data_IF_140420025828
#
_entry.id   IF_140420025828
#
_cell.length_a   1.000
_cell.length_b   1.000
_cell.length_c   1.000
_cell.angle_alpha   90.00
_cell.angle_beta   90.00
_cell.angle_gamma   90.00
#
_symmetry.space_group_name_H-M   'P 1'
#
loop_
_entity.id
_entity.type
_entity.pdbx_description
1 polymer ?
#
# COMPACT_ATOMS: atom_id res chain seq x y z
N UNK A 1 25.03 21.84 11.79
CA UNK A 1 24.49 21.91 10.25
C UNK A 1 22.71 21.82 10.64
N UNK A 2 22.36 22.55 9.93
CA UNK A 2 20.43 22.93 9.91
C UNK A 2 20.16 21.03 9.08
N UNK A 3 19.25 20.72 10.35
CA UNK A 3 18.44 19.84 9.81
C UNK A 3 18.03 19.62 8.17
N UNK A 4 17.47 21.61 8.00
CA UNK A 4 16.69 21.25 6.82
C UNK A 4 18.03 20.97 5.30
N UNK A 5 18.98 21.68 5.84
CA UNK A 5 20.06 21.82 5.07
C UNK A 5 20.62 20.50 4.26
N UNK A 6 20.61 19.72 5.56
CA UNK A 6 20.82 18.08 5.63
C UNK A 6 20.15 17.46 4.83
N UNK A 7 18.65 17.61 4.73
CA UNK A 7 17.86 17.24 3.88
C UNK A 7 17.90 17.36 2.37
N UNK A 8 18.33 18.61 2.01
CA UNK A 8 18.38 19.15 0.78
C UNK A 8 19.41 18.46 0.45
N UNK A 9 20.96 18.11 0.80
CA UNK A 9 21.98 17.45 0.13
C UNK A 9 21.33 15.77 -0.29
N UNK A 10 20.68 15.12 0.97
CA UNK A 10 20.22 14.42 0.82
C UNK A 10 19.29 13.79 -0.17
N UNK A 11 18.36 15.63 -0.96
CA UNK A 11 17.30 15.09 -1.95
C UNK A 11 16.33 14.71 -1.32
N UNK A 12 15.76 14.59 0.14
CA UNK A 12 14.90 14.18 0.65
C UNK A 12 13.43 15.16 -0.19
N UNK A 13 13.18 15.79 -0.86
CA UNK A 13 12.72 16.91 -1.20
C UNK A 13 12.49 16.58 -2.75
N UNK A 14 11.29 16.59 -3.27
CA UNK A 14 11.62 16.33 -4.92
C UNK A 14 12.07 17.83 -5.53
N UNK A 15 12.69 17.76 -6.18
CA UNK A 15 13.73 18.94 -7.30
C UNK A 15 12.81 20.11 -7.79
N UNK A 16 11.77 19.46 -8.21
CA UNK A 16 10.56 20.39 -8.47
C UNK A 16 10.03 21.01 -7.53
N UNK A 17 9.85 20.32 -6.51
CA UNK A 17 8.68 21.20 -5.57
C UNK A 17 9.09 22.36 -5.20
N UNK A 18 8.73 23.41 -4.45
CA UNK A 18 8.71 24.53 -4.00
C UNK A 18 9.14 24.62 -2.76
N UNK A 19 10.19 25.51 -2.37
CA UNK A 19 10.75 25.64 -1.22
C UNK A 19 9.95 25.86 -0.20
N UNK A 20 9.20 26.58 -0.25
CA UNK A 20 7.66 26.64 0.84
C UNK A 20 7.02 25.42 1.46
N UNK A 21 7.25 24.67 -0.35
CA UNK A 21 6.23 23.12 0.15
C UNK A 21 7.24 22.27 0.73
N UNK A 22 8.78 22.53 0.57
CA UNK A 22 9.16 21.69 0.94
C UNK A 22 9.55 22.15 2.37
N UNK A 23 9.80 23.49 3.16
CA UNK A 23 9.39 23.86 4.08
C UNK A 23 8.38 23.50 5.33
N UNK A 24 6.83 23.14 4.51
CA UNK A 24 6.21 23.08 5.00
C UNK A 24 5.91 21.35 5.61
N UNK A 25 6.53 20.59 4.59
CA UNK A 25 6.56 19.31 4.79
C UNK A 25 7.66 18.65 6.00
N UNK A 26 8.70 20.24 6.05
CA UNK A 26 9.61 19.48 7.38
C UNK A 26 9.03 19.85 8.44
N UNK A 27 8.51 21.35 8.53
CA UNK A 27 7.82 21.54 9.85
C UNK A 27 6.85 20.89 10.03
N UNK A 28 5.84 19.85 9.27
CA UNK A 28 4.85 18.81 9.78
C UNK A 28 5.58 17.65 10.40
N UNK A 29 7.03 17.22 10.23
CA UNK A 29 7.69 16.07 10.07
C UNK A 29 7.85 16.42 11.97
N UNK A 30 8.02 17.31 11.71
CA UNK A 30 8.18 18.28 13.38
C UNK A 30 7.45 17.83 14.05
N UNK A 31 5.80 18.02 14.08
CA UNK A 31 4.92 18.12 14.65
C UNK A 31 4.49 17.00 15.83
N UNK A 32 4.92 15.68 15.61
CA UNK A 32 4.89 14.82 16.65
C UNK A 32 5.32 14.86 18.17
N UNK A 33 4.82 15.18 19.31
CA UNK A 33 4.92 15.42 20.50
C UNK A 33 6.47 15.16 21.23
N UNK A 34 6.62 13.71 21.05
CA UNK A 34 7.78 13.25 21.59
C UNK A 34 8.42 11.94 20.73
N UNK A 35 8.30 12.07 19.08
CA UNK A 35 9.11 10.73 18.57
C UNK A 35 9.56 11.66 17.60
N UNK A 36 10.77 11.86 17.27
CA UNK A 36 11.28 12.10 16.13
C UNK A 36 11.66 10.90 14.93
N UNK A 37 11.06 11.51 13.52
CA UNK A 37 11.49 11.03 12.39
C UNK A 37 12.48 11.81 11.59
N UNK A 38 13.19 10.83 11.51
CA UNK A 38 14.43 10.88 10.45
C UNK A 38 13.70 10.95 8.92
N UNK A 39 13.89 11.52 8.00
CA UNK A 39 13.21 11.93 6.76
C UNK A 39 13.99 10.89 5.72
N UNK A 40 15.47 10.90 6.31
CA UNK A 40 16.43 9.73 5.23
C UNK A 40 16.23 8.88 5.63
N UNK A 41 16.59 8.29 6.81
CA UNK A 41 16.25 7.24 7.62
C UNK A 41 14.81 6.84 6.69
N UNK A 42 13.94 7.42 7.01
CA UNK A 42 12.30 6.94 6.72
C UNK A 42 12.64 6.34 5.03
N UNK A 43 13.62 7.30 4.45
CA UNK A 43 13.31 7.05 2.52
C UNK A 43 13.88 5.96 2.56
N UNK A 44 15.09 5.78 3.26
CA UNK A 44 15.85 4.19 2.97
C UNK A 44 14.89 2.90 3.49
N UNK A 45 14.41 2.82 4.42
CA UNK A 45 13.70 1.54 4.46
C UNK A 45 12.19 1.99 3.62
N UNK A 46 11.98 3.19 3.09
CA UNK A 46 10.56 2.46 2.18
C UNK A 46 10.83 2.59 1.13
N UNK A 47 12.43 2.71 0.45
CA UNK A 47 12.77 2.47 -0.61
C UNK A 47 12.94 0.94 -0.69
N UNK A 48 13.37 0.18 0.48
CA UNK A 48 13.81 -1.46 0.26
C UNK A 48 11.98 -1.49 0.51
N UNK A 49 11.12 -1.23 1.40
CA UNK A 49 9.57 -1.75 1.25
C UNK A 49 9.36 -1.88 -0.11
N UNK A 50 9.34 -0.72 -0.68
CA UNK A 50 8.89 -0.34 -2.11
C UNK A 50 9.12 -1.62 -3.41
N UNK A 51 10.87 -1.83 -3.06
CA UNK A 51 11.51 -3.07 -3.54
C UNK A 51 10.84 -3.91 -3.28
N UNK A 52 11.03 -4.45 -2.17
CA UNK A 52 10.02 -5.82 -1.72
C UNK A 52 8.65 -5.74 -2.27
N UNK A 53 7.58 -4.89 -2.04
CA UNK A 53 6.66 -4.67 -2.28
C UNK A 53 6.19 -5.21 -4.44
N UNK A 54 7.30 -4.17 -4.73
CA UNK A 54 7.19 -4.29 -6.58
C UNK A 54 7.66 -5.82 -6.92
N UNK A 55 8.67 -6.36 -6.03
CA UNK A 55 9.29 -7.46 -6.28
C UNK A 55 8.00 -9.13 -6.16
N UNK A 56 7.24 -9.13 -5.02
CA UNK A 56 6.74 -9.79 -4.50
C UNK A 56 5.45 -9.48 -5.18
N UNK A 57 4.77 -8.46 -5.13
CA UNK A 57 3.25 -7.96 -6.26
C UNK A 57 3.84 -9.09 -7.82
N UNK A 58 4.87 -8.83 -8.60
CA UNK A 58 5.01 -9.45 -9.23
C UNK A 58 5.38 -11.12 -9.37
N UNK A 59 5.40 -11.31 -8.28
CA UNK A 59 6.17 -13.02 -7.92
C UNK A 59 4.46 -14.26 -8.31
N UNK A 60 5.21 -14.70 -8.98
CA UNK A 60 4.04 -16.16 -9.22
C UNK A 60 3.58 -16.28 -7.98
N UNK A 61 4.29 -16.70 -7.03
CA UNK A 61 3.21 -17.54 -5.96
C UNK A 61 2.51 -16.39 -5.44
N UNK A 62 2.69 -15.16 -5.09
CA UNK A 62 1.63 -13.95 -4.91
C UNK A 62 0.63 -13.92 -6.15
N UNK A 63 0.83 -14.03 -7.13
CA UNK A 63 -0.50 -13.96 -8.33
C UNK A 63 -1.04 -14.78 -8.51
N UNK A 64 -0.83 -15.82 -7.79
CA UNK A 64 -1.94 -17.47 -8.15
C UNK A 64 -2.61 -17.47 -7.18
N UNK A 65 -2.16 -16.90 -5.51
CA UNK A 65 -2.62 -16.84 -4.52
C UNK A 65 -3.79 -16.22 -4.84
N UNK A 66 -3.51 -14.59 -5.24
CA UNK A 66 -5.05 -13.49 -5.23
C UNK A 66 -5.69 -14.10 -6.66
N UNK A 67 -5.54 -15.02 -7.56
CA UNK A 67 -6.36 -15.45 -8.99
C UNK A 67 -6.81 -16.84 -7.90
N UNK A 68 -6.38 -17.51 -6.85
CA UNK A 68 -7.26 -18.55 -6.98
C UNK A 68 -8.01 -18.08 -5.49
N UNK A 69 -7.84 -17.23 -4.79
CA UNK A 69 -8.72 -16.06 -3.87
C UNK A 69 -10.00 -15.68 -4.87
N UNK A 70 -9.47 -15.23 -6.22
CA UNK A 70 -10.42 -14.21 -7.00
C UNK A 70 -11.62 -15.46 -7.51
N UNK A 71 -11.37 -16.76 -7.22
CA UNK A 71 -11.83 -17.60 -8.10
C UNK A 71 -12.73 -18.86 -7.03
N UNK A 72 -11.99 -18.44 -5.64
CA UNK A 72 -12.96 -19.67 -4.50
C UNK A 72 -14.27 -18.95 -4.60
N UNK A 73 -14.97 -20.19 -4.22
CA UNK A 73 -16.41 -20.01 -4.24
C UNK A 73 -16.85 -19.27 -2.70
N UNK A 74 -17.51 -18.89 -1.96
CA UNK A 74 -17.46 -18.43 -1.09
C UNK A 74 -17.57 -18.99 0.30
N UNK A 75 -17.95 -20.10 0.17
CA UNK A 75 -17.70 -21.61 0.91
C UNK A 75 -16.73 -22.29 1.21
N UNK A 76 -15.40 -21.62 -0.03
CA UNK A 76 -14.58 -22.48 0.02
C UNK A 76 -13.07 -22.57 1.17
N UNK A 77 -13.47 -23.45 2.01
CA UNK A 77 -12.38 -23.74 3.16
C UNK A 77 -11.03 -22.80 2.37
N UNK A 78 -10.04 -22.09 3.29
CA UNK A 78 -8.96 -21.29 3.31
C UNK A 78 -7.97 -21.58 2.16
N UNK A 79 -8.14 -21.15 0.98
CA UNK A 79 -7.10 -20.74 0.18
C UNK A 79 -5.36 -20.76 0.62
N UNK A 80 -4.66 -22.08 0.77
CA UNK A 80 -3.45 -21.93 1.57
C UNK A 80 -2.43 -20.53 1.44
N UNK A 81 -2.45 -20.04 2.31
CA UNK A 81 -1.72 -18.75 2.32
C UNK A 81 -0.36 -18.61 2.18
N UNK A 82 0.66 -18.50 0.84
CA UNK A 82 1.96 -18.91 1.24
C UNK A 82 2.55 -17.85 1.96
N UNK A 83 4.11 -17.84 1.79
CA UNK A 83 5.02 -17.14 2.61
C UNK A 83 4.84 -15.78 2.41
N UNK A 84 4.84 -15.35 0.98
CA UNK A 84 5.07 -14.28 0.32
C UNK A 84 3.68 -13.12 0.45
N UNK A 85 2.53 -14.44 0.30
CA UNK A 85 1.32 -13.16 1.15
C UNK A 85 1.36 -13.00 2.47
N UNK A 86 1.99 -13.85 3.32
CA UNK A 86 2.08 -13.53 4.72
C UNK A 86 2.94 -12.10 4.93
N UNK A 87 3.71 -11.91 4.25
CA UNK A 87 5.20 -11.42 4.62
C UNK A 87 4.01 -9.84 3.68
N UNK A 88 3.93 -9.37 2.94
CA UNK A 88 2.90 -8.86 1.68
C UNK A 88 1.56 -8.21 2.61
N UNK A 89 0.85 -9.04 3.62
CA UNK A 89 0.07 -9.06 4.52
C UNK A 89 0.41 -8.12 5.79
N UNK A 90 1.64 -8.32 6.32
CA UNK A 90 2.64 -7.89 7.48
C UNK A 90 2.77 -6.85 7.53
N UNK A 91 3.24 -6.22 5.79
CA UNK A 91 3.53 -4.70 5.49
C UNK A 91 2.88 -3.79 5.25
N UNK A 92 1.51 -4.08 5.19
CA UNK A 92 0.01 -3.14 4.45
C UNK A 92 -0.67 -3.47 5.66
N UNK A 93 -1.81 -1.98 5.70
CA UNK A 93 -2.67 -1.77 6.45
C UNK A 93 -3.57 -3.27 5.56
N UNK A 94 -4.44 -3.97 6.89
CA UNK A 94 -5.89 -4.76 6.66
C UNK A 94 -6.70 -4.40 5.31
N UNK A 95 -7.19 -3.09 5.53
CA UNK A 95 -8.05 -2.62 4.20
C UNK A 95 -7.16 -2.09 3.33
N UNK A 96 -5.97 -2.06 3.39
CA UNK A 96 -5.90 -2.09 2.05
C UNK A 96 -4.90 -3.08 1.43
N UNK A 97 -4.18 -4.46 1.84
CA UNK A 97 -3.83 -5.43 1.20
C UNK A 97 -5.65 -5.88 1.11
N UNK A 98 -6.45 -6.25 1.38
CA UNK A 98 -7.51 -7.26 0.98
C UNK A 98 -8.25 -6.60 -0.17
N UNK A 99 -8.75 -5.36 -0.14
CA UNK A 99 -9.27 -4.53 -0.82
C UNK A 99 -8.59 -4.19 -2.12
N UNK A 100 -7.37 -3.63 -2.00
CA UNK A 100 -6.55 -2.86 -3.58
C UNK A 100 -5.67 -4.13 -3.74
N UNK A 101 -5.13 -4.22 -2.88
CA UNK A 101 -3.74 -4.96 -3.75
C UNK A 101 -4.12 -6.55 -3.83
N UNK A 102 -4.71 -7.31 -3.14
CA UNK A 102 -5.30 -8.54 -3.99
C UNK A 102 -5.97 -8.47 -5.29
N UNK A 103 -6.86 -7.35 -5.15
CA UNK A 103 -7.26 -7.10 -6.43
C UNK A 103 -6.52 -6.89 -7.60
N UNK A 104 -6.05 -6.16 -7.49
CA UNK A 104 -5.02 -5.74 -8.09
C UNK A 104 -4.25 -6.63 -9.02
N UNK A 105 -3.60 -7.66 -7.72
CA UNK A 105 -2.43 -8.89 -8.21
C UNK A 105 -3.70 -9.77 -9.19
N UNK A 106 -4.68 -10.32 -8.26
CA UNK A 106 -6.04 -10.94 -9.34
C UNK A 106 -6.15 -10.74 -10.64
N UNK A 107 -6.20 -9.47 -10.96
CA UNK A 107 -6.07 -8.95 -12.63
C UNK A 107 -5.08 -8.85 -12.70
N UNK A 108 -3.98 -8.83 -12.74
CA UNK A 108 -2.38 -8.70 -13.15
C UNK A 108 -2.67 -10.38 -13.79
N UNK A 109 -2.97 -11.20 -12.52
CA UNK A 109 -2.76 -13.00 -12.77
C UNK A 109 -3.99 -13.43 -14.14
N UNK A 110 -5.26 -12.67 -14.27
CA UNK A 110 -5.73 -12.56 -14.94
C UNK A 110 -5.40 -12.50 -16.79
N UNK A 111 -4.75 -11.34 -16.81
CA UNK A 111 -4.75 -10.48 -17.77
C UNK A 111 -3.02 -11.79 -18.57
N UNK A 112 -2.47 -11.83 -17.58
CA UNK A 112 -0.77 -12.41 -17.82
C UNK A 112 -0.80 -13.87 -17.43
N UNK A 113 -0.47 -14.55 -18.33
CA UNK A 113 -0.34 -15.95 -17.82
C UNK A 113 1.76 -16.46 -17.23
N UNK A 114 1.57 -14.93 -17.84
CA UNK A 114 3.59 -15.10 -16.79
C UNK A 114 3.95 -13.87 -16.79
N UNK A 115 4.58 -13.47 -15.67
CA UNK A 115 5.46 -12.31 -15.19
C UNK A 115 6.47 -12.36 -14.73
N UNK A 116 7.38 -11.57 -15.22
CA UNK A 116 8.50 -11.85 -14.74
C UNK A 116 9.47 -10.48 -14.68
N UNK A 117 9.57 -9.97 -14.10
CA UNK A 117 10.40 -8.73 -13.11
C UNK A 117 11.86 -8.11 -13.50
N UNK A 118 12.62 -8.18 -14.27
CA UNK A 118 14.31 -8.59 -14.54
C UNK A 118 15.01 -6.98 -13.90
N UNK A 119 14.41 -5.91 -13.82
CA UNK A 119 15.23 -4.65 -13.45
C UNK A 119 13.68 -4.18 -13.08
N UNK A 120 14.85 -3.15 -11.74
CA UNK A 120 14.29 -2.07 -10.84
C UNK A 120 15.21 -0.81 -10.08
N UNK A 121 15.45 0.00 -11.35
CA UNK A 121 15.92 0.96 -10.99
C UNK A 121 15.44 2.51 -10.50
N UNK A 122 16.38 2.87 -9.01
CA UNK A 122 15.14 3.53 -8.50
C UNK A 122 16.14 5.11 -8.71
N UNK A 123 15.59 5.86 -9.81
CA UNK A 123 16.09 7.34 -10.19
C UNK A 123 15.82 7.83 -9.21
N UNK A 124 15.06 8.44 -8.59
CA UNK A 124 14.96 9.16 -7.21
C UNK A 124 13.97 8.51 -6.38
N UNK A 125 14.25 8.81 -4.72
CA UNK A 125 12.95 9.23 -3.85
C UNK A 125 12.94 9.89 -2.84
N UNK A 126 11.63 10.62 -2.73
CA UNK A 126 11.37 11.49 -2.20
C UNK A 126 10.66 11.50 -1.57
N UNK A 127 10.34 12.33 -0.32
CA UNK A 127 9.03 12.46 0.53
C UNK A 127 8.12 13.64 -0.04
N UNK A 128 6.75 13.39 -0.56
CA UNK A 128 6.13 14.23 -1.03
C UNK A 128 5.35 14.86 -0.02
N UNK A 129 4.94 14.50 0.75
CA UNK A 129 3.75 14.95 1.98
C UNK A 129 4.11 14.09 3.47
N UNK A 130 3.75 14.87 4.58
CA UNK A 130 3.57 14.55 5.61
C UNK A 130 1.98 14.90 5.94
N UNK A 131 1.07 14.07 7.01
CA UNK A 131 0.18 14.50 8.05
C UNK A 131 0.28 13.65 9.37
N UNK A 132 0.13 14.87 10.47
CA UNK A 132 0.24 14.04 11.33
C UNK A 132 -1.13 14.28 12.32
N UNK A 133 -1.66 13.32 12.76
CA UNK A 133 -2.78 13.37 12.60
C UNK A 133 -3.23 12.68 14.32
N UNK A 134 -3.72 13.70 15.57
CA UNK A 134 -4.19 13.50 16.57
C UNK A 134 -5.75 12.53 16.55
N UNK A 135 -5.90 11.25 17.09
CA UNK A 135 -7.06 10.47 17.32
C UNK A 135 -7.45 10.47 18.42
N UNK A 136 -8.31 9.92 18.76
CA UNK A 136 -8.35 9.22 20.14
C UNK A 136 -8.16 7.32 20.62
N UNK A 137 -8.08 7.02 21.37
CA UNK A 137 -7.49 5.20 21.33
C UNK A 137 -8.85 4.71 20.72
N UNK A 138 -10.58 5.25 21.44
CA UNK A 138 -11.22 4.94 20.45
C UNK A 138 -11.50 4.65 19.20
N UNK A 139 -11.27 5.71 18.47
CA UNK A 139 -11.40 6.15 17.15
C UNK A 139 -10.15 4.49 16.48
N UNK A 140 -8.62 4.54 17.14
CA UNK A 140 -8.10 3.64 16.56
C UNK A 140 -8.24 2.07 17.28
N UNK A 141 -8.79 2.05 18.06
CA UNK A 141 -9.92 0.48 18.74
C UNK A 141 -11.05 0.04 17.28
N UNK A 142 -11.50 1.10 16.89
CA UNK A 142 -12.77 0.59 16.16
C UNK A 142 -11.95 0.85 14.60
N UNK A 143 -11.05 1.22 14.43
CA UNK A 143 -9.96 1.01 12.87
C UNK A 143 -9.27 -0.09 13.26
N UNK A 144 -8.92 -1.04 14.35
CA UNK A 144 -8.10 -2.12 14.30
C UNK A 144 -9.27 -3.32 14.37
N UNK A 145 -10.24 -3.33 15.41
CA UNK A 145 -11.02 -4.46 14.97
C UNK A 145 -11.91 -4.28 13.56
N UNK A 146 -12.40 -2.50 12.67
CA UNK A 146 -12.37 -3.32 11.43
C UNK A 146 -11.39 -3.77 10.49
N UNK A 147 -10.18 -3.30 10.71
CA UNK A 147 -9.46 -4.06 9.85
C UNK A 147 -9.58 -5.99 10.22
N UNK A 148 -9.42 -6.21 11.27
CA UNK A 148 -9.34 -7.72 11.98
C UNK A 148 -10.74 -8.64 11.29
N UNK A 149 -11.82 -7.96 11.81
CA UNK A 149 -12.85 -8.27 11.00
C UNK A 149 -13.26 -8.27 9.66
N UNK A 150 -12.74 -7.76 8.89
CA UNK A 150 -12.06 -7.41 7.59
C UNK A 150 -11.35 -8.57 6.96
N UNK A 151 -10.22 -8.94 7.26
CA UNK A 151 -9.24 -9.83 7.46
C UNK A 151 -9.69 -11.48 7.25
N UNK A 152 -11.12 -11.20 8.46
CA UNK A 152 -11.10 -12.96 8.87
C UNK A 152 -12.60 -12.84 7.86
N UNK A 153 -12.97 -11.95 7.36
CA UNK A 153 -14.20 -12.05 6.30
C UNK A 153 -13.78 -11.99 4.90
N UNK A 154 -12.80 -11.55 4.81
CA UNK A 154 -12.28 -11.14 3.22
C UNK A 154 -11.84 -12.69 2.52
N UNK A 155 -11.71 -13.61 3.17
CA UNK A 155 -11.24 -14.75 2.28
C UNK A 155 -12.32 -15.10 1.55
N UNK A 156 -12.03 -14.61 -0.34
CA UNK A 156 -12.94 -15.04 -1.26
C UNK A 156 -13.87 -14.35 -2.10
N UNK A 157 -14.50 -13.54 -0.37
CA UNK A 157 -15.91 -12.77 -1.27
C UNK A 157 -15.91 -11.57 -2.23
N UNK A 158 -14.67 -10.97 -2.28
CA UNK A 158 -14.93 -9.39 -3.00
C UNK A 158 -14.36 -9.71 -4.04
N UNK A 159 -13.34 -10.38 -4.25
CA UNK A 159 -12.54 -9.87 -5.52
C UNK A 159 -13.32 -10.66 -7.22
N UNK A 160 -14.96 -11.13 -6.19
CA UNK A 160 -15.65 -11.37 -7.76
C UNK A 160 -16.70 -9.86 -8.13
N UNK A 161 -16.10 -9.18 -7.57
CA UNK A 161 -16.83 -7.69 -8.65
C UNK A 161 -16.39 -7.26 -9.83
N UNK A 162 -17.05 -8.03 -10.64
CA UNK A 162 -17.18 -7.71 -11.91
C UNK A 162 -17.96 -6.95 -12.03
N UNK A 163 -18.13 -5.90 -12.67
CA UNK A 163 -18.45 -5.48 -14.25
C UNK A 163 -17.05 -4.90 -14.82
N UNK A 164 -17.06 -5.38 -16.52
CA UNK A 164 -16.16 -5.08 -17.50
C UNK A 164 -16.42 -3.57 -17.94
N UNK A 165 -17.39 -2.48 -17.55
CA UNK A 165 -17.38 -1.28 -17.74
C UNK A 165 -16.93 -0.45 -16.76
N UNK A 166 -16.00 0.25 -16.40
CA UNK A 166 -15.52 1.56 -16.41
C UNK A 166 -14.37 1.57 -15.73
N UNK A 167 -13.24 2.84 -16.44
CA UNK A 167 -12.17 3.00 -15.65
C UNK A 167 -12.69 3.60 -14.08
N UNK A 168 -13.49 3.67 -13.90
CA UNK A 168 -14.26 4.11 -12.29
C UNK A 168 -13.84 3.19 -11.29
N UNK A 169 -13.09 4.34 -10.11
CA UNK A 169 -12.75 4.24 -9.16
C UNK A 169 -14.38 3.32 -8.49
N UNK A 170 -13.83 1.99 -7.38
CA UNK A 170 -14.53 1.00 -6.77
C UNK A 170 -15.92 2.16 -6.24
N UNK A 171 -17.11 1.92 -6.36
CA UNK A 171 -18.11 2.49 -6.20
C UNK A 171 -18.43 1.87 -4.41
N UNK A 172 -17.67 2.85 -3.57
CA UNK A 172 -17.94 2.60 -2.22
C UNK A 172 -19.54 2.19 -1.75
N UNK A 173 -20.95 2.19 -2.22
CA UNK A 173 -21.93 2.19 -2.27
C UNK A 173 -22.10 0.95 -2.21
N UNK A 174 -21.36 -0.34 -2.93
CA UNK A 174 -21.78 -1.49 -3.02
C UNK A 174 -20.44 -2.67 -1.77
N UNK A 175 -19.31 -1.71 -1.36
CA UNK A 175 -18.72 -1.63 -0.24
C UNK A 175 -19.28 -1.83 0.77
N UNK A 176 -20.65 -0.85 0.91
CA UNK A 176 -21.69 -0.08 1.81
C UNK A 176 -22.67 -1.48 2.72
N UNK A 177 -23.03 -2.46 1.03
CA UNK A 177 -23.61 -3.80 1.86
C UNK A 177 -23.28 -4.42 2.54
N UNK A 178 -22.48 -4.81 2.34
CA UNK A 178 -21.29 -5.88 3.46
C UNK A 178 -20.78 -5.29 4.68
N UNK A 179 -20.62 -3.67 4.19
CA UNK A 179 -20.05 -2.97 5.62
C UNK A 179 -21.30 -3.05 6.41
N UNK A 180 -22.25 -3.40 6.44
CA UNK A 180 -23.32 -3.60 7.71
C UNK A 180 -23.46 -4.65 8.46
N UNK A 181 -22.60 -6.05 7.89
CA UNK A 181 -22.70 -7.20 8.51
C UNK A 181 -21.02 -6.95 8.90
N UNK A 182 -20.47 -6.39 8.55
CA UNK A 182 -19.21 -5.86 9.16
C UNK A 182 -18.74 -5.02 10.06
N UNK A 183 -19.97 -3.92 10.02
CA UNK A 183 -19.89 -3.13 11.08
C UNK A 183 -21.36 -3.71 12.67
N UNK A 184 -21.76 -4.47 12.18
CA UNK A 184 -22.45 -5.29 13.36
C UNK A 184 -21.37 -6.20 13.83
N UNK A 185 -20.76 -6.89 13.46
CA UNK A 185 -19.67 -7.40 13.63
C UNK A 185 -18.53 -6.92 14.70
N UNK A 186 -17.64 -5.52 13.85
CA UNK A 186 -17.35 -4.55 14.98
C UNK A 186 -17.88 -4.24 15.84
N UNK A 187 -18.82 -4.13 16.06
CA UNK A 187 -19.69 -3.22 17.03
C UNK A 187 -20.18 -4.82 18.20
N UNK A 188 -19.65 -6.22 17.88
CA UNK A 188 -20.38 -7.11 18.77
C UNK A 188 -18.61 -7.06 19.60
N UNK A 189 -17.53 -6.68 18.72
CA UNK A 189 -16.10 -6.92 19.06
C UNK A 189 -15.27 -5.85 19.87
N UNK A 190 -15.94 -4.67 19.67
CA UNK A 190 -15.37 -3.64 19.93
C UNK A 190 -15.53 -3.26 21.41
N UNK A 191 -14.79 -3.10 22.18
CA UNK A 191 -14.52 -3.02 23.42
C UNK A 191 -14.01 -1.57 23.52
N UNK A 192 -14.89 -0.11 23.99
CA UNK A 192 -14.52 0.97 23.86
C UNK A 192 -14.62 1.46 25.63
N UNK A 193 -13.53 1.40 26.14
CA UNK A 193 -13.70 2.31 27.55
C UNK A 193 -13.98 3.78 27.54
N UNK A 194 -14.71 4.92 28.73
CA UNK A 194 -14.81 6.08 28.41
C UNK A 194 -13.82 6.61 28.36
N UNK A 195 -12.69 5.57 29.31
CA UNK A 195 -11.15 6.74 29.01
C UNK A 195 -10.51 6.36 27.69
N UNK A 196 -11.33 5.44 26.50
CA UNK A 196 -10.69 5.44 25.23
C UNK A 196 -11.01 6.60 24.49
N UNK A 197 -11.64 7.54 24.82
CA UNK A 197 -13.06 8.28 23.73
C UNK A 197 -12.09 9.64 24.09
N UNK A 198 -11.28 9.85 25.43
CA UNK A 198 -10.46 11.36 25.84
C UNK A 198 -8.76 11.39 25.81
N UNK A 199 -8.21 9.84 25.58
CA UNK A 199 -6.98 9.49 25.78
C UNK A 199 -6.55 9.15 24.04
N UNK A 200 -5.24 10.63 24.04
CA UNK A 200 -5.28 10.99 22.65
C UNK A 200 -4.15 10.05 22.22
N UNK A 201 -4.06 9.67 21.13
CA UNK A 201 -2.80 9.11 20.11
C UNK A 201 -2.23 10.05 18.80
N UNK A 202 -1.20 10.49 18.80
CA UNK A 202 -0.23 10.84 17.37
C UNK A 202 -0.14 9.58 16.48
N UNK A 203 -0.78 9.61 15.04
CA UNK A 203 -0.54 9.15 14.13
C UNK A 203 -0.01 10.18 13.06
N UNK A 204 1.34 9.53 12.20
CA UNK A 204 2.12 9.76 11.48
C UNK A 204 2.04 9.16 10.15
N UNK A 205 1.73 10.17 9.13
CA UNK A 205 1.38 9.26 7.81
C UNK A 205 2.18 10.01 6.42
N UNK A 206 2.94 9.37 6.30
CA UNK A 206 4.00 9.57 5.21
C UNK A 206 3.68 9.30 3.81
N UNK A 207 4.18 10.26 2.94
CA UNK A 207 4.22 9.99 1.33
C UNK A 207 5.45 9.76 0.66
N UNK A 208 6.61 8.73 0.44
CA UNK A 208 7.38 8.54 -0.50
C UNK A 208 6.65 8.18 -1.77
N UNK A 209 7.29 9.12 -2.66
CA UNK A 209 7.56 9.09 -4.29
C UNK A 209 8.95 8.50 -4.81
N UNK A 210 8.54 7.27 -5.93
CA UNK A 210 9.88 6.57 -6.18
C UNK A 210 9.55 6.70 -7.61
N UNK A 211 10.79 7.34 -8.20
CA UNK A 211 10.51 7.09 -9.59
C UNK A 211 11.68 6.07 -9.97
N UNK A 212 11.25 5.26 -10.76
CA UNK A 212 11.53 3.62 -10.91
C UNK A 212 11.60 3.45 -12.58
N UNK A 213 12.66 3.08 -12.97
CA UNK A 213 12.95 2.43 -13.93
C UNK A 213 12.61 1.01 -14.02
N UNK A 214 11.87 0.27 -14.89
CA UNK A 214 11.49 -1.15 -14.68
C UNK A 214 11.31 -1.69 -16.34
N UNK A 215 12.04 -2.82 -16.02
CA UNK A 215 11.79 -3.93 -17.22
C UNK A 215 11.05 -5.41 -16.80
N UNK A 216 9.93 -5.37 -16.99
CA UNK A 216 9.09 -6.34 -17.24
C UNK A 216 8.68 -7.07 -18.32
N UNK A 217 8.94 -8.50 -18.01
CA UNK A 217 8.63 -9.41 -19.16
C UNK A 217 6.80 -10.71 -18.59
N UNK A 218 6.37 -10.44 -19.85
CA UNK A 218 5.45 -10.41 -19.80
C UNK A 218 4.43 -11.25 -20.66
N UNK A 219 3.32 -12.70 -20.55
CA UNK A 219 3.33 -13.17 -21.39
C UNK A 219 1.72 -13.17 -21.15
N UNK A 220 0.83 -13.13 -22.26
CA UNK A 220 -0.25 -12.49 -22.47
C UNK A 220 -1.18 -13.90 -22.08
N UNK A 221 -2.40 -13.98 -21.28
CA UNK A 221 -3.15 -15.04 -21.19
C UNK A 221 -4.38 -15.30 -22.32
N UNK A 222 -4.62 -14.05 -23.40
CA UNK A 222 -5.45 -14.21 -24.26
C UNK A 222 -4.52 -14.99 -25.59
N UNK A 223 -3.60 -14.53 -25.73
CA UNK A 223 -3.03 -14.62 -27.35
C UNK A 223 -1.54 -15.39 -26.89
N UNK A 224 -0.85 -15.35 -25.59
CA UNK A 224 -0.22 -16.08 -25.40
C UNK A 224 0.94 -15.14 -26.23
N UNK A 225 0.60 -13.83 -26.47
CA UNK A 225 2.12 -12.86 -26.83
C UNK A 225 2.92 -12.65 -25.87
N UNK A 226 4.19 -12.76 -26.49
CA UNK A 226 5.56 -12.21 -25.25
C UNK A 226 6.47 -11.50 -25.22
N UNK A 227 6.09 -10.36 -24.33
CA UNK A 227 6.15 -8.48 -24.56
C UNK A 227 7.37 -8.62 -23.55
N UNK A 228 8.79 -7.83 -24.07
CA UNK A 228 9.08 -7.24 -22.75
C UNK A 228 8.64 -5.61 -22.96
N UNK A 229 8.51 -4.67 -21.84
CA UNK A 229 7.90 -3.56 -21.66
C UNK A 229 9.23 -3.03 -20.28
N UNK A 230 9.95 -2.16 -21.21
CA UNK A 230 10.88 -1.11 -20.27
C UNK A 230 10.03 0.02 -20.24
N UNK A 231 10.19 0.75 -18.92
CA UNK A 231 8.66 2.28 -18.64
C UNK A 231 9.44 2.61 -17.64
N UNK A 232 9.69 3.67 -17.50
CA UNK A 232 9.68 4.36 -16.33
C UNK A 232 8.37 4.46 -15.55
N UNK A 233 8.26 4.47 -13.97
CA UNK A 233 7.12 4.50 -13.09
C UNK A 233 7.41 5.50 -12.51
N UNK A 234 6.33 6.37 -12.00
CA UNK A 234 6.06 7.03 -10.59
C UNK A 234 5.13 6.46 -9.44
N UNK A 235 6.02 5.48 -8.71
CA UNK A 235 5.35 4.91 -7.85
C UNK A 235 5.36 5.80 -6.40
N UNK A 236 3.73 5.98 -5.84
CA UNK A 236 3.38 6.78 -4.40
C UNK A 236 2.95 5.74 -3.83
N UNK A 237 4.00 5.72 -2.77
CA UNK A 237 3.54 4.60 -1.39
C UNK A 237 3.39 5.84 0.17
N UNK A 238 2.03 5.25 0.60
CA UNK A 238 1.70 6.23 1.80
C UNK A 238 2.07 4.88 2.94
N UNK A 239 3.20 5.65 3.72
CA UNK A 239 3.03 4.97 5.25
C UNK A 239 2.47 4.98 6.39
N UNK A 240 1.88 4.56 7.13
CA UNK A 240 1.02 5.18 8.12
C UNK A 240 1.48 4.67 9.37
N UNK A 241 1.87 5.18 10.80
CA UNK A 241 2.83 4.57 11.54
C UNK A 241 1.99 5.44 13.20
N UNK A 242 2.01 4.97 14.05
CA UNK A 242 1.73 5.08 15.41
C UNK A 242 2.75 6.03 15.52
N UNK A 243 3.02 7.33 16.70
CA UNK A 243 4.32 8.13 16.74
C UNK A 243 3.88 8.84 18.26
N UNK A 244 3.25 8.37 18.74
CA UNK A 244 2.70 9.05 20.05
C UNK A 244 3.82 8.83 21.40
N UNK A 245 4.27 7.58 21.12
CA UNK A 245 5.57 7.13 21.61
C UNK A 245 6.98 6.83 20.80
N UNK A 246 8.00 6.76 21.15
CA UNK A 246 9.25 6.41 20.21
C UNK A 246 9.20 4.80 20.25
N UNK A 247 8.96 4.40 20.68
CA UNK A 247 8.56 2.95 20.72
C UNK A 247 7.06 1.88 20.12
N UNK A 248 6.02 2.68 19.41
CA UNK A 248 5.23 2.48 19.04
C UNK A 248 5.28 2.76 17.30
N UNK A 249 6.43 3.38 16.88
CA UNK A 249 6.71 3.45 16.08
C UNK A 249 6.45 2.02 14.82
N UNK A 250 5.74 1.76 14.28
CA UNK A 250 6.10 0.75 12.93
C UNK A 250 5.01 1.32 11.94
N UNK A 251 5.78 1.09 10.48
CA UNK A 251 5.72 1.45 9.41
C UNK A 251 4.48 0.40 8.49
N UNK A 252 2.99 0.75 8.13
CA UNK A 252 2.63 0.04 7.40
C UNK A 252 2.14 0.59 6.29
N UNK A 253 2.00 -0.12 5.17
CA UNK A 253 1.58 0.56 3.70
C UNK A 253 -0.21 0.92 3.59
N UNK A 254 -0.46 1.76 3.89
CA UNK A 254 -1.88 2.06 3.80
C UNK A 254 -2.30 2.67 2.21
N UNK A 255 -1.63 2.93 1.09
CA UNK A 255 -2.11 3.44 -0.14
C UNK A 255 -0.74 3.03 -1.10
N UNK A 256 -0.96 2.80 -2.19
CA UNK A 256 -0.08 2.59 -3.46
C UNK A 256 -0.61 2.91 -4.51
N UNK A 257 0.18 4.14 -5.24
CA UNK A 257 -0.59 4.65 -6.45
C UNK A 257 0.99 4.59 -7.46
N UNK A 258 0.73 3.62 -8.84
CA UNK A 258 1.80 3.54 -9.97
C UNK A 258 0.93 4.47 -11.13
N UNK A 259 1.93 5.39 -11.77
CA UNK A 259 1.69 6.20 -12.73
C UNK A 259 3.00 5.88 -13.98
N UNK A 260 3.09 5.47 -14.91
CA UNK A 260 4.04 5.12 -15.53
C UNK A 260 3.70 5.54 -16.95
N UNK A 261 5.03 5.60 -18.02
CA UNK A 261 4.70 5.56 -19.36
C UNK A 261 6.22 4.34 -19.95
N UNK A 262 5.35 3.96 -21.07
CA UNK A 262 6.19 2.82 -21.49
C UNK A 262 7.21 3.64 -22.67
N UNK A 263 8.87 3.04 -22.31
CA UNK A 263 9.87 3.30 -23.16
C UNK A 263 9.82 2.67 -24.20
N UNK A 264 10.24 1.23 -24.13
CA UNK A 264 9.81 0.87 -25.62
C UNK A 264 9.10 -0.77 -25.24
N UNK A 265 8.79 -1.81 -26.14
CA UNK A 265 8.11 -3.05 -26.10
C UNK A 265 8.75 -3.58 -27.51
N UNK A 266 9.03 -4.37 -27.02
CA UNK A 266 9.82 -5.70 -27.62
C UNK A 266 8.83 -6.81 -27.66
N UNK A 267 8.37 -7.63 -28.71
CA UNK A 267 7.65 -9.17 -28.81
C UNK A 267 9.42 -9.85 -28.78
N UNK A 268 9.20 -10.97 -28.42
CA UNK A 268 9.91 -12.06 -28.17
C UNK A 268 9.14 -13.10 -28.95
N UNK A 269 9.95 -13.83 -29.95
CA UNK A 269 9.47 -15.08 -30.90
C UNK A 269 9.91 -15.98 -30.23
#
# INVERSE_FOLDING_TARGET
>A
MDQMDRYREHSVFPPESSWLRNYLTFAQLQMPAKTEIDAVEFLNGARFACEQVMTNLYSAEFLDYAGEIAKAPEDADNVPKPQVAKEMEDMFEPMFYHYQLLRHAARLRQRYSHIDFHKLDFNGVYLRGVKCQQLTVADLKREQTTGAVIGETMTGLQLKFRDEDARAEVNMWSVFGELGNIKNKVKKELTVNPEDETTHVERLQLKAQFNIEQTVETISADNAKHLVTESQVACTMRFVSLVTEPDDVDWHVDGMRQTGRVLSRTTKE
#
